data_IF_748294388754
#
_entry.id   IF_748294388754
#
_cell.length_a   1.000
_cell.length_b   1.000
_cell.length_c   1.000
_cell.angle_alpha   90.00
_cell.angle_beta   90.00
_cell.angle_gamma   90.00
#
_symmetry.space_group_name_H-M   'P 1'
#
loop_
_entity.id
_entity.type
_entity.pdbx_description
1 polymer ?
2 polymer ?
3 non-polymer ?
4 non-polymer ?
5 water ?
#
# COMPACT_ATOMS: atom_id res chain seq x y z
N UNK A 1 12.87 -0.07 34.35
CA UNK A 1 11.77 -0.42 33.41
C UNK A 1 12.18 -0.22 31.96
N UNK A 2 11.23 -0.42 31.04
CA UNK A 2 11.50 -0.27 29.63
C UNK A 2 10.80 1.00 29.11
N UNK A 3 10.90 1.22 27.81
CA UNK A 3 10.31 2.39 27.18
C UNK A 3 8.80 2.43 27.33
N UNK A 4 8.26 3.65 27.45
CA UNK A 4 6.82 3.82 27.59
C UNK A 4 6.13 4.28 26.31
N UNK A 5 4.87 4.69 26.44
CA UNK A 5 4.09 5.16 25.30
C UNK A 5 3.85 6.67 25.37
N UNK A 6 3.82 7.31 24.21
CA UNK A 6 3.56 8.75 24.15
C UNK A 6 2.11 8.93 23.70
N UNK A 7 1.52 10.10 23.98
CA UNK A 7 0.13 10.36 23.57
C UNK A 7 0.01 10.46 22.06
N UNK A 8 -1.11 9.98 21.53
CA UNK A 8 -1.37 10.06 20.10
C UNK A 8 -2.35 11.22 19.95
N UNK A 9 -1.83 12.39 19.61
CA UNK A 9 -2.66 13.57 19.46
C UNK A 9 -3.13 13.82 18.04
N UNK A 10 -3.32 12.74 17.29
CA UNK A 10 -3.81 12.88 15.92
C UNK A 10 -5.21 13.50 16.01
N UNK A 11 -5.57 14.28 14.99
CA UNK A 11 -6.88 14.90 14.94
C UNK A 11 -7.75 14.12 13.96
N UNK A 12 -8.97 13.79 14.37
CA UNK A 12 -9.89 13.06 13.50
C UNK A 12 -10.95 14.04 13.03
N UNK A 13 -10.85 14.46 11.78
CA UNK A 13 -11.77 15.42 11.18
C UNK A 13 -13.10 14.79 10.75
N UNK A 14 -14.21 15.40 11.18
CA UNK A 14 -15.54 14.92 10.84
C UNK A 14 -16.17 15.90 9.85
N UNK A 15 -16.38 15.42 8.63
CA UNK A 15 -16.88 16.24 7.54
C UNK A 15 -18.38 16.31 7.28
N UNK A 16 -18.83 17.50 6.91
CA UNK A 16 -20.23 17.77 6.59
C UNK A 16 -20.59 17.11 5.25
N UNK A 17 -21.57 16.22 5.26
CA UNK A 17 -21.97 15.53 4.05
C UNK A 17 -22.35 16.48 2.91
N UNK A 18 -22.83 17.67 3.26
CA UNK A 18 -23.22 18.63 2.24
C UNK A 18 -22.02 19.37 1.66
N UNK A 19 -20.82 18.85 1.89
CA UNK A 19 -19.60 19.47 1.36
C UNK A 19 -18.99 18.62 0.25
N UNK A 20 -19.63 17.51 -0.10
CA UNK A 20 -19.12 16.64 -1.15
C UNK A 20 -20.01 16.69 -2.38
N UNK A 21 -19.50 16.20 -3.49
CA UNK A 21 -20.26 16.17 -4.73
C UNK A 21 -19.98 14.91 -5.55
N UNK A 22 -20.19 13.74 -4.93
CA UNK A 22 -19.96 12.44 -5.58
C UNK A 22 -20.19 12.48 -7.09
N UNK A 23 -19.15 12.88 -7.83
CA UNK A 23 -19.22 12.99 -9.28
C UNK A 23 -19.51 11.69 -10.05
N UNK A 24 -18.99 10.56 -9.58
CA UNK A 24 -19.22 9.28 -10.23
C UNK A 24 -18.57 8.11 -9.48
N UNK A 25 -19.16 6.93 -9.60
CA UNK A 25 -18.62 5.75 -8.93
C UNK A 25 -17.25 5.41 -9.50
N UNK A 26 -16.39 4.88 -8.66
CA UNK A 26 -15.04 4.50 -9.06
C UNK A 26 -14.90 2.99 -9.01
N UNK A 27 -15.69 2.36 -8.14
CA UNK A 27 -15.64 0.92 -8.01
C UNK A 27 -16.31 0.39 -6.78
N UNK A 28 -16.79 -0.86 -6.86
CA UNK A 28 -17.47 -1.51 -5.74
C UNK A 28 -17.41 -3.02 -5.91
N UNK A 29 -17.65 -3.73 -4.81
CA UNK A 29 -17.62 -5.19 -4.85
C UNK A 29 -17.49 -5.78 -3.46
N UNK A 30 -16.27 -6.17 -3.11
CA UNK A 30 -16.00 -6.77 -1.80
C UNK A 30 -15.28 -5.76 -0.88
N UNK A 31 -15.95 -4.65 -0.59
CA UNK A 31 -15.37 -3.61 0.26
C UNK A 31 -16.35 -2.46 0.41
N UNK A 32 -17.45 -2.54 -0.32
CA UNK A 32 -18.43 -1.47 -0.29
C UNK A 32 -18.30 -0.72 -1.61
N UNK A 33 -18.55 0.58 -1.59
CA UNK A 33 -18.44 1.37 -2.81
C UNK A 33 -17.47 2.53 -2.65
N UNK A 34 -16.77 2.85 -3.74
CA UNK A 34 -15.84 3.97 -3.75
C UNK A 34 -16.21 4.91 -4.89
N UNK A 35 -16.70 6.09 -4.53
CA UNK A 35 -17.10 7.08 -5.50
C UNK A 35 -15.98 8.08 -5.65
N UNK A 36 -16.12 8.98 -6.61
CA UNK A 36 -15.13 10.03 -6.84
C UNK A 36 -15.87 11.35 -6.70
N UNK A 37 -15.29 12.30 -5.98
CA UNK A 37 -15.96 13.57 -5.81
C UNK A 37 -15.07 14.71 -5.37
N UNK A 38 -15.69 15.85 -5.10
CA UNK A 38 -14.97 17.02 -4.65
C UNK A 38 -15.40 17.37 -3.24
N UNK A 39 -14.48 17.93 -2.47
CA UNK A 39 -14.80 18.36 -1.11
C UNK A 39 -14.67 19.87 -1.19
N UNK A 40 -15.73 20.56 -0.80
CA UNK A 40 -15.76 22.01 -0.86
C UNK A 40 -16.10 22.65 0.47
N UNK A 41 -15.12 22.70 1.39
CA UNK A 41 -15.29 23.28 2.73
C UNK A 41 -15.86 24.70 2.70
N UNK A 42 -16.98 24.90 3.40
CA UNK A 42 -17.63 26.21 3.46
C UNK A 42 -16.61 27.31 3.74
N UNK A 43 -16.77 28.42 3.03
CA UNK A 43 -15.86 29.55 3.21
C UNK A 43 -14.76 29.49 2.18
N UNK A 44 -13.57 29.10 2.62
CA UNK A 44 -12.39 28.98 1.76
C UNK A 44 -12.76 28.57 0.34
N UNK A 45 -12.16 29.23 -0.65
CA UNK A 45 -12.45 28.91 -2.04
C UNK A 45 -11.56 27.76 -2.50
N UNK A 46 -11.89 26.57 -2.03
CA UNK A 46 -11.11 25.39 -2.36
C UNK A 46 -11.95 24.17 -2.73
N UNK A 47 -11.56 23.52 -3.82
CA UNK A 47 -12.24 22.31 -4.29
C UNK A 47 -11.19 21.20 -4.28
N UNK A 48 -11.38 20.22 -3.41
CA UNK A 48 -10.43 19.11 -3.30
C UNK A 48 -10.92 17.80 -3.88
N UNK A 49 -10.19 17.24 -4.84
CA UNK A 49 -10.57 15.98 -5.47
C UNK A 49 -10.42 14.89 -4.41
N UNK A 50 -11.46 14.12 -4.18
CA UNK A 50 -11.41 13.09 -3.16
C UNK A 50 -12.04 11.76 -3.55
N UNK A 51 -11.81 10.76 -2.72
CA UNK A 51 -12.38 9.44 -2.93
C UNK A 51 -13.26 9.19 -1.72
N UNK A 52 -14.49 8.79 -1.97
CA UNK A 52 -15.43 8.54 -0.88
C UNK A 52 -15.77 7.06 -0.78
N UNK A 53 -15.43 6.45 0.35
CA UNK A 53 -15.72 5.04 0.56
C UNK A 53 -16.95 4.95 1.47
N UNK A 54 -18.06 4.45 0.94
CA UNK A 54 -19.29 4.36 1.71
C UNK A 54 -19.58 2.97 2.27
N UNK A 55 -18.50 2.21 2.56
CA UNK A 55 -18.66 0.88 3.14
C UNK A 55 -19.48 0.95 4.42
N UNK A 59 -24.31 -2.09 6.54
CA UNK A 59 -24.46 -1.10 7.59
C UNK A 59 -24.55 -1.76 8.98
N UNK A 60 -23.89 -2.90 9.12
CA UNK A 60 -23.88 -3.63 10.38
C UNK A 60 -22.82 -3.05 11.32
N UNK A 61 -22.89 -3.40 12.61
CA UNK A 61 -21.94 -2.90 13.59
C UNK A 61 -20.51 -3.32 13.28
N UNK A 62 -20.34 -4.53 12.75
CA UNK A 62 -19.01 -5.04 12.43
C UNK A 62 -18.33 -4.15 11.40
N UNK A 63 -19.06 -3.82 10.34
CA UNK A 63 -18.52 -2.97 9.29
C UNK A 63 -18.04 -1.64 9.87
N UNK A 64 -18.93 -0.96 10.58
CA UNK A 64 -18.59 0.32 11.18
C UNK A 64 -17.38 0.23 12.09
N UNK A 65 -17.42 -0.71 13.03
CA UNK A 65 -16.31 -0.89 13.96
C UNK A 65 -14.99 -1.10 13.21
N UNK A 66 -15.06 -1.67 12.01
CA UNK A 66 -13.87 -1.93 11.22
C UNK A 66 -13.38 -0.75 10.38
N UNK A 67 -14.31 0.00 9.79
CA UNK A 67 -13.90 1.12 8.99
C UNK A 67 -13.39 2.25 9.90
N UNK A 68 -13.82 2.25 11.16
CA UNK A 68 -13.36 3.26 12.11
C UNK A 68 -11.96 2.92 12.59
N UNK A 69 -11.68 1.63 12.75
CA UNK A 69 -10.34 1.19 13.18
C UNK A 69 -9.36 1.67 12.11
N UNK A 70 -9.83 1.63 10.87
CA UNK A 70 -9.01 2.04 9.75
C UNK A 70 -8.74 3.54 9.79
N UNK A 71 -9.79 4.33 9.94
CA UNK A 71 -9.63 5.77 9.98
C UNK A 71 -8.69 6.15 11.12
N UNK A 72 -8.71 5.35 12.18
CA UNK A 72 -7.85 5.60 13.32
C UNK A 72 -6.40 5.57 12.86
N UNK A 73 -6.05 4.52 12.13
CA UNK A 73 -4.68 4.39 11.63
C UNK A 73 -4.36 5.52 10.66
N UNK A 74 -5.18 5.65 9.62
CA UNK A 74 -4.90 6.68 8.64
C UNK A 74 -4.74 8.06 9.24
N UNK A 75 -5.60 8.41 10.19
CA UNK A 75 -5.50 9.72 10.82
C UNK A 75 -4.21 9.84 11.64
N UNK A 76 -3.58 8.71 11.93
CA UNK A 76 -2.36 8.72 12.74
C UNK A 76 -1.04 8.73 11.97
N UNK A 77 -1.10 8.71 10.65
CA UNK A 77 0.12 8.70 9.87
C UNK A 77 0.16 9.87 8.92
N UNK A 78 1.36 10.40 8.70
CA UNK A 78 1.55 11.55 7.83
C UNK A 78 2.88 11.43 7.11
N UNK A 79 2.83 11.10 5.84
CA UNK A 79 4.04 10.93 5.05
C UNK A 79 3.75 11.03 3.56
N UNK A 80 4.69 11.57 2.78
CA UNK A 80 4.49 11.71 1.34
C UNK A 80 4.11 10.42 0.62
N UNK A 81 4.51 9.27 1.15
CA UNK A 81 4.18 8.02 0.47
C UNK A 81 3.13 7.14 1.14
N UNK A 82 2.33 7.77 1.99
CA UNK A 82 1.23 7.09 2.65
C UNK A 82 -0.02 7.89 2.31
N UNK A 83 -1.08 7.20 1.88
CA UNK A 83 -2.32 7.90 1.52
C UNK A 83 -2.83 8.75 2.66
N UNK A 84 -3.21 9.98 2.35
CA UNK A 84 -3.71 10.87 3.38
C UNK A 84 -5.22 10.79 3.56
N UNK A 85 -5.64 10.80 4.82
CA UNK A 85 -7.05 10.76 5.20
C UNK A 85 -7.51 12.18 5.43
N UNK A 86 -8.63 12.58 4.82
CA UNK A 86 -9.14 13.92 5.00
C UNK A 86 -10.15 13.97 6.15
N UNK A 87 -10.80 12.85 6.42
CA UNK A 87 -11.77 12.82 7.49
C UNK A 87 -12.81 11.76 7.24
N UNK A 88 -13.86 11.73 8.06
CA UNK A 88 -14.92 10.77 7.88
C UNK A 88 -16.25 11.47 7.92
N UNK A 89 -17.28 10.80 7.42
CA UNK A 89 -18.62 11.38 7.43
C UNK A 89 -19.52 10.41 8.17
N UNK A 90 -20.15 10.89 9.23
CA UNK A 90 -21.03 10.05 10.03
C UNK A 90 -22.47 10.07 9.57
N UNK A 91 -22.76 9.23 8.59
CA UNK A 91 -24.09 9.10 8.04
C UNK A 91 -24.42 7.61 8.13
N UNK A 92 -25.65 7.26 7.79
CA UNK A 92 -26.11 5.86 7.81
C UNK A 92 -24.96 4.88 8.10
N UNK A 93 -23.93 4.94 7.26
CA UNK A 93 -22.75 4.08 7.43
C UNK A 93 -21.53 4.97 7.22
N UNK A 94 -20.52 4.78 8.07
CA UNK A 94 -19.32 5.60 8.02
C UNK A 94 -18.59 5.65 6.69
N UNK A 95 -18.35 6.87 6.22
CA UNK A 95 -17.64 7.09 4.97
C UNK A 95 -16.24 7.64 5.20
N UNK A 96 -15.24 6.99 4.60
CA UNK A 96 -13.87 7.47 4.69
C UNK A 96 -13.62 8.41 3.52
N UNK A 97 -13.05 9.57 3.79
CA UNK A 97 -12.74 10.53 2.73
C UNK A 97 -11.23 10.61 2.62
N UNK A 98 -10.71 10.33 1.42
CA UNK A 98 -9.28 10.34 1.18
C UNK A 98 -8.89 11.10 -0.10
N UNK A 99 -7.60 11.40 -0.22
CA UNK A 99 -7.10 12.09 -1.38
C UNK A 99 -7.32 11.20 -2.60
N UNK A 100 -7.85 11.79 -3.68
CA UNK A 100 -8.10 11.04 -4.90
C UNK A 100 -6.81 10.72 -5.65
N UNK A 101 -6.63 9.46 -5.97
CA UNK A 101 -5.47 9.02 -6.72
C UNK A 101 -6.03 8.68 -8.11
N UNK A 102 -6.01 9.66 -9.02
CA UNK A 102 -6.51 9.58 -10.40
C UNK A 102 -6.21 8.34 -11.21
N UNK A 103 -5.06 7.70 -10.97
CA UNK A 103 -4.73 6.52 -11.78
C UNK A 103 -4.93 5.17 -11.10
N UNK A 104 -5.65 5.17 -9.98
CA UNK A 104 -5.93 3.92 -9.28
C UNK A 104 -4.78 3.16 -8.64
N UNK A 105 -5.00 1.88 -8.37
CA UNK A 105 -3.99 1.05 -7.74
C UNK A 105 -2.90 0.63 -8.74
N UNK A 106 -1.67 0.61 -8.26
CA UNK A 106 -0.53 0.25 -9.09
C UNK A 106 -0.68 -1.08 -9.85
N UNK A 107 -1.24 -2.09 -9.20
CA UNK A 107 -1.42 -3.38 -9.87
C UNK A 107 -2.16 -3.19 -11.21
N UNK A 108 -3.31 -2.54 -11.17
CA UNK A 108 -4.09 -2.31 -12.38
C UNK A 108 -3.35 -1.40 -13.34
N UNK A 109 -2.62 -0.44 -12.82
CA UNK A 109 -1.91 0.51 -13.64
C UNK A 109 -0.80 -0.13 -14.46
N UNK A 110 -0.06 -1.08 -13.88
CA UNK A 110 1.02 -1.70 -14.64
C UNK A 110 0.45 -2.73 -15.61
N UNK A 111 -0.69 -3.31 -15.25
CA UNK A 111 -1.31 -4.30 -16.13
C UNK A 111 -1.86 -3.58 -17.35
N UNK A 112 -2.41 -2.39 -17.12
CA UNK A 112 -2.99 -1.60 -18.19
C UNK A 112 -1.97 -0.92 -19.09
N UNK A 113 -0.73 -0.78 -18.62
CA UNK A 113 0.29 -0.12 -19.44
C UNK A 113 1.58 -0.92 -19.53
N UNK A 114 1.46 -2.25 -19.56
CA UNK A 114 2.64 -3.11 -19.63
C UNK A 114 3.63 -2.52 -20.62
N UNK A 115 3.13 -2.24 -21.82
CA UNK A 115 3.94 -1.72 -22.91
C UNK A 115 4.48 -0.30 -22.77
N UNK A 116 4.44 0.24 -21.56
CA UNK A 116 4.95 1.59 -21.34
C UNK A 116 5.64 1.79 -20.02
N UNK A 117 5.77 0.71 -19.26
CA UNK A 117 6.43 0.79 -17.97
C UNK A 117 7.94 0.65 -18.19
N UNK A 118 8.66 1.73 -17.97
CA UNK A 118 10.10 1.69 -18.15
C UNK A 118 10.80 1.31 -16.85
N UNK A 119 12.08 0.99 -16.92
CA UNK A 119 12.84 0.61 -15.74
C UNK A 119 12.89 1.73 -14.71
N UNK A 120 13.00 2.97 -15.19
CA UNK A 120 13.07 4.13 -14.31
C UNK A 120 11.83 4.25 -13.41
N UNK A 121 10.65 4.09 -14.00
CA UNK A 121 9.42 4.18 -13.21
C UNK A 121 9.37 3.05 -12.18
N UNK A 122 9.62 1.83 -12.62
CA UNK A 122 9.61 0.68 -11.74
C UNK A 122 10.50 0.83 -10.52
N UNK A 123 11.80 1.04 -10.76
CA UNK A 123 12.74 1.20 -9.66
C UNK A 123 12.36 2.31 -8.70
N UNK A 124 11.90 3.45 -9.20
CA UNK A 124 11.53 4.53 -8.32
C UNK A 124 10.27 4.16 -7.51
N UNK A 125 9.36 3.40 -8.11
CA UNK A 125 8.18 2.98 -7.37
C UNK A 125 8.71 2.12 -6.20
N UNK A 126 9.69 1.26 -6.47
CA UNK A 126 10.27 0.41 -5.42
C UNK A 126 10.84 1.29 -4.30
N UNK A 127 11.53 2.36 -4.69
CA UNK A 127 12.11 3.25 -3.69
C UNK A 127 10.99 3.89 -2.90
N UNK A 128 10.02 4.44 -3.61
CA UNK A 128 8.89 5.10 -2.98
C UNK A 128 8.13 4.19 -1.99
N UNK A 129 7.83 2.97 -2.40
CA UNK A 129 7.13 2.07 -1.49
C UNK A 129 7.99 1.79 -0.26
N UNK A 130 9.29 1.61 -0.44
CA UNK A 130 10.15 1.35 0.69
C UNK A 130 10.17 2.55 1.66
N UNK A 131 10.19 3.76 1.11
CA UNK A 131 10.19 4.94 1.97
C UNK A 131 8.90 4.95 2.78
N UNK A 132 7.79 4.68 2.11
CA UNK A 132 6.53 4.66 2.80
C UNK A 132 6.57 3.67 3.96
N UNK A 133 6.91 2.42 3.66
CA UNK A 133 6.98 1.39 4.68
C UNK A 133 8.00 1.73 5.77
N UNK A 134 9.15 2.25 5.39
CA UNK A 134 10.15 2.60 6.38
C UNK A 134 9.52 3.58 7.36
N UNK A 135 8.77 4.54 6.81
CA UNK A 135 8.09 5.53 7.64
C UNK A 135 7.18 4.78 8.58
N UNK A 136 6.34 3.93 8.01
CA UNK A 136 5.40 3.13 8.79
C UNK A 136 6.08 2.38 9.93
N UNK A 137 7.29 1.89 9.70
CA UNK A 137 8.01 1.16 10.74
C UNK A 137 8.40 2.09 11.89
N UNK A 138 8.70 3.34 11.57
CA UNK A 138 9.05 4.30 12.60
C UNK A 138 7.84 4.52 13.50
N UNK A 139 6.67 4.67 12.88
CA UNK A 139 5.45 4.85 13.66
C UNK A 139 5.16 3.58 14.45
N UNK A 140 5.96 2.54 14.22
CA UNK A 140 5.81 1.24 14.89
C UNK A 140 4.49 0.63 14.46
N UNK A 141 4.23 0.67 13.15
CA UNK A 141 2.98 0.13 12.63
C UNK A 141 3.25 -0.97 11.60
N UNK A 142 2.60 -2.12 11.82
CA UNK A 142 2.75 -3.25 10.91
C UNK A 142 1.52 -3.25 10.02
N UNK A 143 1.74 -3.05 8.73
CA UNK A 143 0.68 -2.97 7.74
C UNK A 143 -0.09 -4.27 7.51
N UNK A 144 0.63 -5.39 7.51
CA UNK A 144 0.03 -6.72 7.32
C UNK A 144 -0.68 -6.98 6.01
N UNK A 145 -0.70 -6.03 5.09
CA UNK A 145 -1.38 -6.28 3.83
C UNK A 145 -0.79 -5.54 2.64
N UNK A 146 0.53 -5.40 2.64
CA UNK A 146 1.21 -4.73 1.55
C UNK A 146 1.13 -5.61 0.31
N UNK A 147 0.77 -5.01 -0.81
CA UNK A 147 0.65 -5.71 -2.08
C UNK A 147 0.39 -4.65 -3.14
N UNK A 148 0.73 -4.94 -4.40
CA UNK A 148 0.53 -3.99 -5.48
C UNK A 148 -0.89 -3.38 -5.50
N UNK A 149 -1.89 -4.19 -5.18
CA UNK A 149 -3.28 -3.72 -5.16
C UNK A 149 -3.49 -2.67 -4.09
N UNK A 150 -2.60 -2.62 -3.10
CA UNK A 150 -2.75 -1.64 -2.03
C UNK A 150 -1.75 -0.49 -2.11
N UNK A 151 -1.41 -0.12 -3.33
CA UNK A 151 -0.52 1.00 -3.59
C UNK A 151 -1.22 1.85 -4.63
N UNK A 152 -1.48 3.11 -4.30
CA UNK A 152 -2.17 4.00 -5.24
C UNK A 152 -1.23 4.88 -6.04
N UNK A 153 -1.72 5.34 -7.20
CA UNK A 153 -0.95 6.19 -8.10
C UNK A 153 -1.51 7.61 -8.22
N UNK A 154 -0.83 8.58 -7.61
CA UNK A 154 -1.26 9.97 -7.70
C UNK A 154 -0.87 10.41 -9.12
N UNK A 155 0.32 9.97 -9.54
CA UNK A 155 0.86 10.23 -10.87
C UNK A 155 1.86 9.11 -11.09
N UNK A 156 2.29 8.89 -12.33
CA UNK A 156 3.26 7.81 -12.58
C UNK A 156 4.56 8.04 -11.81
N UNK A 157 4.80 9.28 -11.42
CA UNK A 157 6.01 9.65 -10.70
C UNK A 157 5.84 9.65 -9.18
N UNK A 158 4.60 9.47 -8.72
CA UNK A 158 4.34 9.52 -7.28
C UNK A 158 3.27 8.54 -6.80
N UNK A 159 3.69 7.55 -6.01
CA UNK A 159 2.78 6.55 -5.47
C UNK A 159 2.74 6.62 -3.94
N UNK A 160 1.69 6.02 -3.35
CA UNK A 160 1.52 6.01 -1.91
C UNK A 160 0.88 4.71 -1.47
N UNK A 161 1.16 4.30 -0.24
CA UNK A 161 0.61 3.09 0.30
C UNK A 161 -0.78 3.35 0.89
N UNK A 162 -1.69 2.40 0.72
CA UNK A 162 -3.05 2.56 1.23
C UNK A 162 -3.56 1.28 1.89
N UNK A 163 -4.87 1.25 2.11
CA UNK A 163 -5.55 0.11 2.72
C UNK A 163 -4.94 -0.33 4.05
N UNK A 164 -5.35 0.34 5.12
CA UNK A 164 -4.85 0.02 6.46
C UNK A 164 -5.87 -0.76 7.28
N UNK A 165 -6.74 -1.50 6.59
CA UNK A 165 -7.74 -2.29 7.28
C UNK A 165 -7.25 -3.45 8.14
N UNK A 166 -5.98 -3.82 8.04
CA UNK A 166 -5.46 -4.91 8.84
C UNK A 166 -4.29 -4.42 9.68
N UNK A 167 -3.90 -3.17 9.46
CA UNK A 167 -2.78 -2.60 10.20
C UNK A 167 -2.94 -2.71 11.72
N UNK A 168 -1.82 -2.76 12.41
CA UNK A 168 -1.80 -2.86 13.85
C UNK A 168 -0.64 -2.02 14.34
N UNK A 169 -0.86 -1.30 15.44
CA UNK A 169 0.17 -0.44 16.02
C UNK A 169 0.81 -1.10 17.23
N UNK A 170 2.08 -1.49 17.10
CA UNK A 170 2.81 -2.14 18.18
C UNK A 170 3.18 -1.21 19.32
N UNK A 171 3.56 -1.81 20.45
CA UNK A 171 3.97 -1.03 21.61
C UNK A 171 5.42 -0.61 21.47
N UNK A 172 5.84 0.36 22.28
CA UNK A 172 7.20 0.90 22.25
C UNK A 172 8.33 -0.09 22.01
N UNK A 173 8.26 -1.24 22.67
CA UNK A 173 9.31 -2.24 22.50
C UNK A 173 8.74 -3.59 22.11
N UNK A 174 7.52 -3.58 21.59
CA UNK A 174 6.89 -4.81 21.16
C UNK A 174 7.56 -5.22 19.84
N UNK A 175 7.92 -6.50 19.74
CA UNK A 175 8.58 -7.02 18.56
C UNK A 175 7.62 -7.67 17.57
N UNK A 176 6.47 -8.12 18.03
CA UNK A 176 5.52 -8.77 17.13
C UNK A 176 4.06 -8.70 17.50
N UNK A 177 3.22 -8.99 16.51
CA UNK A 177 1.78 -9.01 16.69
C UNK A 177 1.22 -10.40 16.45
N UNK A 178 0.47 -10.91 17.41
CA UNK A 178 -0.13 -12.24 17.30
C UNK A 178 -1.60 -12.12 16.95
N UNK A 179 -1.95 -12.43 15.70
CA UNK A 179 -3.34 -12.39 15.26
C UNK A 179 -4.03 -13.66 15.72
N UNK A 180 -5.36 -13.66 15.76
CA UNK A 180 -6.06 -14.85 16.19
C UNK A 180 -6.72 -15.64 15.07
N UNK A 181 -7.31 -14.94 14.12
CA UNK A 181 -7.96 -15.65 13.02
C UNK A 181 -8.60 -14.75 12.00
N UNK A 182 -9.15 -15.38 10.96
CA UNK A 182 -9.79 -14.61 9.91
C UNK A 182 -9.05 -14.66 8.59
N UNK A 183 -9.73 -14.26 7.53
CA UNK A 183 -9.17 -14.23 6.20
C UNK A 183 -7.99 -13.26 6.08
N UNK A 184 -6.89 -13.76 5.53
CA UNK A 184 -5.68 -12.97 5.31
C UNK A 184 -5.10 -13.46 3.99
N UNK A 185 -4.57 -12.55 3.16
CA UNK A 185 -3.99 -12.88 1.85
C UNK A 185 -2.72 -13.73 1.95
N UNK A 186 -2.89 -15.05 1.89
CA UNK A 186 -1.77 -16.00 2.00
C UNK A 186 -0.57 -15.79 1.09
N UNK A 187 -0.80 -15.63 -0.21
CA UNK A 187 0.29 -15.48 -1.16
C UNK A 187 1.21 -14.27 -0.96
N UNK A 188 0.82 -13.36 -0.07
CA UNK A 188 1.64 -12.20 0.19
C UNK A 188 2.24 -12.24 1.59
N UNK A 189 1.87 -13.24 2.39
CA UNK A 189 2.39 -13.31 3.75
C UNK A 189 3.59 -14.19 3.95
N UNK A 190 4.37 -13.85 4.98
CA UNK A 190 5.56 -14.57 5.32
C UNK A 190 5.20 -15.92 5.94
N UNK A 191 6.11 -16.89 5.80
CA UNK A 191 5.90 -18.23 6.33
C UNK A 191 5.49 -18.18 7.81
N UNK A 192 6.17 -17.34 8.57
CA UNK A 192 5.88 -17.16 10.00
C UNK A 192 4.40 -16.81 10.20
N UNK A 193 3.94 -15.84 9.44
CA UNK A 193 2.57 -15.38 9.54
C UNK A 193 1.58 -16.51 9.26
N UNK A 194 1.86 -17.30 8.24
CA UNK A 194 0.98 -18.40 7.88
C UNK A 194 0.96 -19.48 8.97
N UNK A 195 2.13 -19.90 9.41
CA UNK A 195 2.22 -20.93 10.42
C UNK A 195 1.87 -20.54 11.84
N UNK A 196 2.26 -19.35 12.27
CA UNK A 196 2.00 -18.94 13.64
C UNK A 196 1.22 -17.64 13.88
N UNK A 197 0.73 -17.02 12.82
CA UNK A 197 -0.03 -15.78 12.94
C UNK A 197 0.80 -14.67 13.56
N UNK A 198 2.11 -14.70 13.33
CA UNK A 198 3.02 -13.69 13.85
C UNK A 198 3.28 -12.64 12.76
N UNK A 199 3.16 -11.37 13.13
CA UNK A 199 3.38 -10.29 12.18
C UNK A 199 4.39 -9.29 12.72
N UNK A 200 5.34 -8.90 11.87
CA UNK A 200 6.36 -7.95 12.27
C UNK A 200 6.66 -7.05 11.09
N UNK A 201 7.55 -6.09 11.28
CA UNK A 201 7.93 -5.21 10.20
C UNK A 201 8.59 -6.10 9.16
N UNK A 202 9.32 -7.09 9.65
CA UNK A 202 10.01 -8.01 8.77
C UNK A 202 9.06 -8.85 7.93
N UNK A 203 7.88 -9.19 8.45
CA UNK A 203 6.96 -9.95 7.61
C UNK A 203 6.36 -8.98 6.57
N UNK A 204 6.35 -7.69 6.90
CA UNK A 204 5.88 -6.71 5.95
C UNK A 204 6.94 -6.67 4.84
N UNK A 205 8.19 -6.92 5.20
CA UNK A 205 9.28 -6.94 4.21
C UNK A 205 9.07 -8.07 3.21
N UNK A 206 8.60 -9.22 3.69
CA UNK A 206 8.32 -10.34 2.80
C UNK A 206 7.23 -9.91 1.81
N UNK A 207 6.20 -9.24 2.32
CA UNK A 207 5.13 -8.76 1.46
C UNK A 207 5.69 -7.77 0.45
N UNK A 208 6.70 -7.00 0.87
CA UNK A 208 7.31 -6.02 -0.03
C UNK A 208 7.97 -6.76 -1.19
N UNK A 209 8.59 -7.90 -0.88
CA UNK A 209 9.23 -8.69 -1.93
C UNK A 209 8.23 -9.12 -2.99
N UNK A 210 7.07 -9.59 -2.54
CA UNK A 210 6.04 -10.03 -3.46
C UNK A 210 5.50 -8.85 -4.27
N UNK A 211 5.38 -7.70 -3.62
CA UNK A 211 4.85 -6.53 -4.31
C UNK A 211 5.79 -6.16 -5.47
N UNK A 212 7.09 -6.18 -5.20
CA UNK A 212 8.09 -5.87 -6.21
C UNK A 212 7.97 -6.86 -7.36
N UNK A 213 7.86 -8.15 -7.01
CA UNK A 213 7.73 -9.20 -8.00
C UNK A 213 6.53 -8.90 -8.90
N UNK A 214 5.39 -8.56 -8.28
CA UNK A 214 4.19 -8.26 -9.05
C UNK A 214 4.52 -7.17 -10.06
N UNK A 215 5.23 -6.14 -9.60
CA UNK A 215 5.61 -5.03 -10.44
C UNK A 215 6.58 -5.46 -11.54
N UNK A 216 7.59 -6.25 -11.20
CA UNK A 216 8.55 -6.69 -12.19
C UNK A 216 7.94 -7.63 -13.23
N UNK A 217 6.86 -8.32 -12.86
CA UNK A 217 6.20 -9.23 -13.80
C UNK A 217 5.06 -8.51 -14.50
N UNK A 218 5.05 -7.18 -14.39
CA UNK A 218 4.01 -6.37 -15.00
C UNK A 218 2.58 -6.77 -14.60
N UNK A 219 2.43 -7.30 -13.39
CA UNK A 219 1.10 -7.65 -12.91
C UNK A 219 0.72 -9.12 -12.88
N UNK A 220 1.69 -10.02 -12.96
CA UNK A 220 1.38 -11.43 -12.93
C UNK A 220 0.90 -11.81 -11.55
N UNK A 221 0.16 -12.92 -11.45
CA UNK A 221 -0.35 -13.38 -10.18
C UNK A 221 0.65 -14.30 -9.51
N UNK A 222 1.00 -14.01 -8.24
CA UNK A 222 1.96 -14.84 -7.51
C UNK A 222 1.44 -16.27 -7.42
N UNK A 223 2.31 -17.24 -7.67
CA UNK A 223 1.93 -18.64 -7.58
C UNK A 223 0.61 -18.88 -8.30
N UNK A 224 0.42 -18.21 -9.43
CA UNK A 224 -0.83 -18.37 -10.17
C UNK A 224 -1.24 -19.83 -10.24
N UNK A 225 -2.52 -20.09 -10.04
CA UNK A 225 -3.02 -21.45 -10.10
C UNK A 225 -2.87 -22.27 -8.82
N UNK A 226 -1.74 -22.14 -8.12
CA UNK A 226 -1.50 -22.90 -6.90
C UNK A 226 -2.49 -22.53 -5.81
N UNK A 227 -3.16 -23.53 -5.21
CA UNK A 227 -4.13 -23.31 -4.14
C UNK A 227 -3.49 -22.69 -2.90
N UNK A 228 -4.20 -21.74 -2.30
CA UNK A 228 -3.71 -21.04 -1.11
C UNK A 228 -3.27 -22.01 -0.02
N UNK A 229 -4.01 -23.11 0.12
CA UNK A 229 -3.71 -24.11 1.13
C UNK A 229 -2.41 -24.88 0.90
N UNK A 230 -1.86 -24.80 -0.31
CA UNK A 230 -0.63 -25.51 -0.59
C UNK A 230 0.60 -24.62 -0.38
N UNK A 231 0.39 -23.31 -0.45
CA UNK A 231 1.47 -22.32 -0.30
C UNK A 231 2.42 -22.59 0.85
N UNK A 232 1.87 -22.82 2.04
CA UNK A 232 2.67 -23.09 3.23
C UNK A 232 3.67 -24.23 2.99
N UNK A 233 3.23 -25.28 2.28
CA UNK A 233 4.09 -26.44 1.96
C UNK A 233 5.25 -26.02 1.08
N UNK A 234 4.91 -25.48 -0.08
CA UNK A 234 5.88 -25.01 -1.04
C UNK A 234 7.00 -24.22 -0.37
N UNK A 235 6.62 -23.19 0.38
CA UNK A 235 7.60 -22.35 1.07
C UNK A 235 8.49 -23.17 1.99
N UNK A 236 7.90 -23.98 2.84
CA UNK A 236 8.70 -24.80 3.75
C UNK A 236 9.72 -25.64 2.97
N UNK A 237 9.29 -26.16 1.82
CA UNK A 237 10.17 -26.97 0.97
C UNK A 237 11.31 -26.14 0.39
N UNK A 238 11.22 -24.81 0.52
CA UNK A 238 12.27 -23.95 0.02
C UNK A 238 11.98 -23.26 -1.28
N UNK A 239 10.91 -23.64 -1.97
CA UNK A 239 10.59 -23.00 -3.23
C UNK A 239 10.16 -21.54 -3.02
N UNK A 240 10.38 -20.72 -4.05
CA UNK A 240 10.02 -19.30 -4.03
C UNK A 240 9.56 -18.86 -5.42
N UNK A 241 9.07 -17.62 -5.52
CA UNK A 241 8.62 -17.07 -6.80
C UNK A 241 9.79 -17.02 -7.79
N UNK A 242 9.50 -17.19 -9.09
CA UNK A 242 10.54 -17.17 -10.13
C UNK A 242 11.18 -15.80 -10.41
N UNK A 243 12.36 -15.84 -11.02
CA UNK A 243 13.09 -14.62 -11.36
C UNK A 243 12.39 -13.98 -12.56
N UNK A 244 11.90 -12.74 -12.41
CA UNK A 244 11.21 -12.07 -13.52
C UNK A 244 12.14 -11.80 -14.70
N UNK A 245 11.71 -12.17 -15.92
CA UNK A 245 12.44 -12.00 -17.18
C UNK A 245 13.28 -10.72 -17.32
N UNK A 246 12.72 -9.57 -16.93
CA UNK A 246 13.45 -8.32 -17.04
C UNK A 246 14.45 -8.09 -15.92
N UNK A 247 14.47 -8.97 -14.93
CA UNK A 247 15.35 -8.77 -13.79
C UNK A 247 16.76 -9.34 -13.89
N UNK A 248 17.72 -8.56 -13.40
CA UNK A 248 19.11 -9.00 -13.36
C UNK A 248 19.20 -9.76 -12.05
N UNK A 249 20.28 -10.50 -11.84
CA UNK A 249 20.42 -11.25 -10.60
C UNK A 249 20.45 -10.31 -9.40
N UNK A 250 20.86 -9.07 -9.65
CA UNK A 250 20.94 -8.06 -8.61
C UNK A 250 19.57 -7.80 -8.00
N UNK A 251 18.58 -7.51 -8.84
CA UNK A 251 17.24 -7.26 -8.35
C UNK A 251 16.60 -8.52 -7.76
N UNK A 252 16.69 -9.63 -8.47
CA UNK A 252 16.11 -10.87 -7.98
C UNK A 252 16.65 -11.23 -6.60
N UNK A 253 17.94 -10.96 -6.40
CA UNK A 253 18.64 -11.24 -5.15
C UNK A 253 17.95 -10.50 -3.99
N UNK A 254 17.59 -9.24 -4.22
CA UNK A 254 16.91 -8.44 -3.20
C UNK A 254 15.56 -9.09 -2.87
N UNK A 255 14.81 -9.49 -3.88
CA UNK A 255 13.53 -10.13 -3.64
C UNK A 255 13.75 -11.39 -2.80
N UNK A 256 14.70 -12.22 -3.22
CA UNK A 256 14.98 -13.47 -2.53
C UNK A 256 15.31 -13.24 -1.06
N UNK A 257 16.14 -12.25 -0.76
CA UNK A 257 16.49 -11.98 0.62
C UNK A 257 15.24 -11.65 1.43
N UNK A 258 14.25 -11.04 0.76
CA UNK A 258 13.00 -10.70 1.40
C UNK A 258 12.19 -11.94 1.75
N UNK A 259 12.54 -13.07 1.13
CA UNK A 259 11.82 -14.32 1.39
C UNK A 259 12.60 -15.37 2.19
N UNK A 260 13.58 -14.93 2.97
CA UNK A 260 14.34 -15.85 3.79
C UNK A 260 13.43 -16.34 4.91
N UNK A 261 13.67 -17.56 5.38
CA UNK A 261 12.88 -18.15 6.46
C UNK A 261 13.11 -17.33 7.74
N UNK A 262 14.35 -16.90 7.96
CA UNK A 262 14.71 -16.12 9.13
C UNK A 262 14.42 -14.61 8.99
N UNK A 263 13.29 -14.18 9.53
CA UNK A 263 12.86 -12.78 9.47
C UNK A 263 13.97 -11.73 9.63
N UNK A 264 14.76 -11.84 10.71
CA UNK A 264 15.82 -10.87 10.96
C UNK A 264 16.91 -10.89 9.91
N UNK A 265 16.89 -11.90 9.04
CA UNK A 265 17.87 -12.00 7.96
C UNK A 265 17.43 -11.16 6.77
N UNK A 266 16.12 -11.02 6.59
CA UNK A 266 15.60 -10.23 5.50
C UNK A 266 16.11 -8.79 5.66
N UNK A 267 16.12 -8.01 4.59
CA UNK A 267 16.59 -6.64 4.72
C UNK A 267 15.60 -5.73 5.42
N UNK A 268 16.10 -4.55 5.82
CA UNK A 268 15.29 -3.53 6.47
C UNK A 268 14.83 -2.59 5.38
N UNK A 269 13.69 -1.95 5.58
CA UNK A 269 13.20 -1.02 4.57
C UNK A 269 14.25 0.07 4.31
N UNK A 270 14.88 0.59 5.36
CA UNK A 270 15.90 1.60 5.17
C UNK A 270 16.99 1.13 4.20
N UNK A 271 17.37 -0.15 4.29
CA UNK A 271 18.39 -0.69 3.39
C UNK A 271 17.79 -0.79 1.99
N UNK A 272 16.54 -1.25 1.92
CA UNK A 272 15.85 -1.37 0.64
C UNK A 272 15.85 -0.02 -0.09
N UNK A 273 15.52 1.04 0.62
CA UNK A 273 15.50 2.37 0.04
C UNK A 273 16.85 2.68 -0.59
N UNK A 274 17.91 2.41 0.15
CA UNK A 274 19.27 2.66 -0.33
C UNK A 274 19.60 1.85 -1.60
N UNK A 275 19.36 0.54 -1.53
CA UNK A 275 19.64 -0.35 -2.65
C UNK A 275 18.99 0.08 -3.95
N UNK A 276 17.67 0.28 -3.91
CA UNK A 276 16.94 0.69 -5.11
C UNK A 276 17.26 2.10 -5.57
N UNK A 277 17.65 2.98 -4.65
CA UNK A 277 18.02 4.35 -5.02
C UNK A 277 19.23 4.28 -5.95
N UNK A 278 20.26 3.56 -5.50
CA UNK A 278 21.48 3.39 -6.28
C UNK A 278 21.13 2.84 -7.67
N UNK A 279 20.32 1.78 -7.71
CA UNK A 279 19.94 1.21 -8.98
C UNK A 279 19.16 2.19 -9.87
N UNK A 280 18.40 3.09 -9.25
CA UNK A 280 17.62 4.04 -10.04
C UNK A 280 18.53 4.98 -10.82
N UNK A 281 19.78 5.10 -10.39
CA UNK A 281 20.74 5.98 -11.05
C UNK A 281 21.28 5.40 -12.35
N UNK A 282 21.01 4.13 -12.60
CA UNK A 282 21.47 3.46 -13.82
C UNK A 282 20.50 2.31 -14.08
N UNK A 283 19.22 2.65 -14.27
CA UNK A 283 18.09 1.74 -14.53
C UNK A 283 18.33 0.56 -15.47
N UNK A 284 18.68 0.85 -16.72
CA UNK A 284 18.88 -0.22 -17.70
C UNK A 284 19.95 -1.26 -17.33
N UNK A 285 20.72 -0.97 -16.28
CA UNK A 285 21.75 -1.89 -15.82
C UNK A 285 21.18 -2.97 -14.87
N UNK A 286 19.96 -2.75 -14.39
CA UNK A 286 19.38 -3.70 -13.46
C UNK A 286 18.10 -4.30 -13.98
N UNK A 287 17.45 -3.60 -14.90
CA UNK A 287 16.24 -4.13 -15.52
C UNK A 287 16.47 -4.06 -17.02
N UNK A 288 16.44 -5.20 -17.69
CA UNK A 288 16.67 -5.25 -19.12
C UNK A 288 15.31 -5.35 -19.82
N UNK A 289 14.73 -4.18 -20.10
CA UNK A 289 13.41 -4.09 -20.74
C UNK A 289 13.40 -3.70 -22.21
N UNK A 290 12.69 -4.47 -23.02
CA UNK A 290 12.61 -4.19 -24.46
C UNK A 290 11.90 -2.86 -24.71
N UNK A 291 12.47 -2.06 -25.61
CA UNK A 291 11.87 -0.78 -25.93
C UNK A 291 11.82 0.17 -24.76
N UNK A 292 12.67 -0.08 -23.76
CA UNK A 292 12.73 0.74 -22.56
C UNK A 292 13.16 2.18 -22.86
N UNK A 293 13.79 2.38 -24.01
CA UNK A 293 14.27 3.70 -24.39
C UNK A 293 13.17 4.67 -24.82
N UNK A 294 12.07 4.13 -25.36
CA UNK A 294 10.98 4.99 -25.81
C UNK A 294 9.70 4.89 -24.98
N UNK A 295 9.81 4.41 -23.75
CA UNK A 295 8.63 4.28 -22.90
C UNK A 295 8.40 5.51 -22.04
N UNK A 296 7.20 6.07 -22.13
CA UNK A 296 6.83 7.26 -21.37
C UNK A 296 5.41 7.09 -20.80
N UNK A 297 5.14 7.78 -19.69
CA UNK A 297 3.84 7.71 -19.06
C UNK A 297 3.27 9.11 -18.84
N UNK A 298 2.00 9.33 -19.24
CA UNK A 298 1.29 10.62 -19.12
C UNK A 298 1.30 11.23 -17.71
N UNK A 299 0.38 12.15 -17.46
CA UNK A 299 0.28 12.82 -16.17
C UNK A 299 -1.11 13.42 -15.95
N UNK A 313 -14.24 19.60 -10.61
CA UNK A 313 -15.27 19.64 -11.64
C UNK A 313 -14.88 20.65 -12.71
N UNK A 314 -14.36 21.78 -12.25
CA UNK A 314 -13.92 22.86 -13.13
C UNK A 314 -12.59 23.44 -12.62
N UNK A 315 -11.51 23.13 -13.34
CA UNK A 315 -10.19 23.61 -12.99
C UNK A 315 -10.19 25.11 -12.76
N UNK A 316 -10.12 25.53 -11.51
CA UNK A 316 -10.11 26.94 -11.15
C UNK A 316 -9.53 27.08 -9.75
N UNK A 317 -10.29 26.61 -8.78
CA UNK A 317 -9.89 26.65 -7.38
C UNK A 317 -9.61 25.24 -6.89
N UNK A 318 -9.39 24.33 -7.84
CA UNK A 318 -9.11 22.95 -7.50
C UNK A 318 -7.72 22.86 -6.91
N UNK A 319 -7.62 22.23 -5.75
CA UNK A 319 -6.35 22.07 -5.07
C UNK A 319 -6.23 20.63 -4.62
N UNK A 320 -5.10 19.99 -4.94
CA UNK A 320 -4.90 18.61 -4.55
C UNK A 320 -4.75 18.56 -3.03
N UNK A 321 -5.16 17.46 -2.41
CA UNK A 321 -5.08 17.34 -0.97
C UNK A 321 -3.66 17.61 -0.45
N UNK A 322 -2.64 17.29 -1.24
CA UNK A 322 -1.27 17.53 -0.79
C UNK A 322 -0.92 19.01 -0.65
N UNK A 323 -1.79 19.89 -1.13
CA UNK A 323 -1.56 21.32 -1.02
C UNK A 323 -2.58 21.99 -0.10
N UNK A 324 -3.48 21.19 0.47
CA UNK A 324 -4.50 21.69 1.39
C UNK A 324 -4.11 21.11 2.74
N UNK A 325 -3.20 21.80 3.42
CA UNK A 325 -2.68 21.33 4.70
C UNK A 325 -3.37 21.84 5.95
N UNK A 326 -4.54 21.27 6.25
CA UNK A 326 -5.27 21.66 7.45
C UNK A 326 -4.49 21.07 8.64
N UNK A 327 -4.43 21.80 9.77
CA UNK A 327 -3.70 21.34 10.97
C UNK A 327 -3.95 19.88 11.37
N UNK B 4 -8.72 -13.00 -3.94
CA UNK B 4 -7.34 -12.46 -3.80
C UNK B 4 -6.63 -13.10 -2.63
N UNK B 5 -6.58 -14.43 -2.63
CA UNK B 5 -5.93 -15.22 -1.58
C UNK B 5 -6.44 -14.91 -0.18
N UNK B 6 -7.06 -15.90 0.46
CA UNK B 6 -7.57 -15.72 1.83
C UNK B 6 -7.59 -17.02 2.62
N UNK B 7 -7.75 -16.89 3.94
CA UNK B 7 -7.82 -18.05 4.82
C UNK B 7 -6.50 -18.70 5.17
N UNK B 8 -6.36 -19.13 6.42
CA UNK B 8 -5.13 -19.77 6.89
C UNK B 8 -5.43 -20.86 7.92
#
# INVERSE_FOLDING_TARGET
GAMGEAPNQALLRILKETEFKKIKVLGSGAFGTVYKGLWIPEGEKVKIPVAIKELREATSPKANKEILDEAYVMASVDNPHVCRLLGICLTSTVQLITQLMPFGCLLDYVREHKDNIGSQYLLNWCVQIAKGMNYLEDRRLVHRDLAARNVLVKTPQHVKITDFGLAKLLGAEEKEYHAEGGKVPIKWMALESILHRIYTHQSDVWSYGVTVWELMTFGSKPYDGIPASEISSILEKGERLPQPPICTIDVYMIMVKCWMIDADSRPKFRELIIEFSKMARDPQRYLVIQGDERMHLPSPTDSNFYRALMDEEDMDDVVDADEYLIPQQG
AEEEIYGEFEAKK
#
